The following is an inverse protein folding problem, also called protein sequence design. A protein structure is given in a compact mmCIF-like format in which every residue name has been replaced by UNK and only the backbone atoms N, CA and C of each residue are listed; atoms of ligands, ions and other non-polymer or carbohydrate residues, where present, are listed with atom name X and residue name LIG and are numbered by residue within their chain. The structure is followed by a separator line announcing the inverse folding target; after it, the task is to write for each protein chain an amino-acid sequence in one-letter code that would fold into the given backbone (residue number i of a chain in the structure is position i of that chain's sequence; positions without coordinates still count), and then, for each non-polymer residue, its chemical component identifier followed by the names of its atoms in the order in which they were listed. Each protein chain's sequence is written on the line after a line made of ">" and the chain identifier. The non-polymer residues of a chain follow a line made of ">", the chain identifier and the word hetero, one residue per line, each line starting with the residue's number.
data_IF_603856319233
#
_entry.id   IF_603856319233
#
_cell.length_a   1.000
_cell.length_b   1.000
_cell.length_c   1.000
_cell.angle_alpha   90.00
_cell.angle_beta   90.00
_cell.angle_gamma   90.00
#
_symmetry.space_group_name_H-M   'P 1'
#
loop_
_entity.id
_entity.type
_entity.pdbx_description
1 polymer ?
#
# COMPACT_ATOMS: atom_id res chain seq x y z
N UNK A 1 -20.08 -8.32 4.86
CA UNK A 1 -20.19 -7.00 4.19
C UNK A 1 -18.83 -6.01 3.86
N UNK A 2 -19.08 -5.46 2.66
CA UNK A 2 -17.77 -5.28 1.63
C UNK A 2 -17.38 -3.93 2.74
N UNK A 3 -15.89 -3.65 2.40
CA UNK A 3 -15.16 -2.80 3.81
C UNK A 3 -14.37 -2.25 2.15
N UNK A 4 -14.32 -1.03 2.34
CA UNK A 4 -13.45 -0.43 1.04
C UNK A 4 -11.99 -0.24 1.43
N UNK A 5 -11.80 0.05 2.89
CA UNK A 5 -10.15 -0.55 3.63
C UNK A 5 -9.82 -1.98 3.21
N UNK A 6 -10.97 -3.27 2.64
CA UNK A 6 -10.53 -4.18 1.96
C UNK A 6 -10.57 -4.06 0.95
N UNK A 7 -10.59 -3.18 -0.16
CA UNK A 7 -10.96 -3.26 -1.44
C UNK A 7 -12.12 -3.60 -2.04
N UNK A 8 -13.58 -3.45 -1.05
CA UNK A 8 -14.73 -3.73 -1.40
C UNK A 8 -14.46 -5.47 -1.05
N UNK A 9 -13.73 -6.06 -0.54
CA UNK A 9 -13.80 -6.87 0.08
C UNK A 9 -14.58 -7.37 1.16
N UNK A 10 -14.98 -8.49 1.96
CA UNK A 10 -15.23 -9.23 3.33
C UNK A 10 -13.81 -8.77 4.19
N UNK A 11 -13.95 -8.64 5.35
CA UNK A 11 -12.98 -8.43 6.44
C UNK A 11 -12.63 -9.72 6.48
N UNK A 12 -11.03 -10.03 7.04
CA UNK A 12 -10.53 -11.40 7.52
C UNK A 12 -10.97 -11.58 8.78
N UNK A 13 -11.45 -12.86 8.72
CA UNK A 13 -11.95 -13.32 9.98
C UNK A 13 -10.77 -13.44 11.25
N UNK A 14 -9.89 -13.14 10.93
CA UNK A 14 -8.64 -12.82 12.23
C UNK A 14 -9.08 -11.77 12.57
N UNK A 15 -9.02 -10.67 11.86
CA UNK A 15 -9.14 -9.06 11.93
C UNK A 15 -10.25 -8.86 12.54
N UNK A 16 -11.32 -9.43 12.44
CA UNK A 16 -12.65 -9.59 13.25
C UNK A 16 -12.40 -9.98 14.41
N UNK A 17 -11.69 -11.20 15.08
CA UNK A 17 -11.73 -11.65 16.26
C UNK A 17 -10.51 -10.52 16.80
N UNK A 18 -9.80 -10.05 16.19
CA UNK A 18 -8.79 -9.27 16.86
C UNK A 18 -9.28 -7.51 17.36
N UNK A 19 -10.42 -7.40 16.45
CA UNK A 19 -10.93 -6.20 16.60
C UNK A 19 -11.64 -5.93 17.39
N UNK A 20 -12.52 -6.96 18.98
CA UNK A 20 -13.09 -7.18 19.87
C UNK A 20 -12.08 -7.03 20.87
N UNK A 21 -11.15 -7.62 20.48
CA UNK A 21 -9.49 -7.22 21.31
C UNK A 21 -9.00 -5.54 21.28
N UNK A 22 -8.97 -5.53 20.43
CA UNK A 22 -8.48 -4.09 20.49
C UNK A 22 -9.42 -3.12 21.16
N UNK A 23 -10.69 -3.02 20.89
CA UNK A 23 -12.00 -2.40 21.45
C UNK A 23 -11.63 -2.47 23.02
N UNK A 24 -11.04 -3.49 23.92
CA UNK A 24 -11.19 -3.53 24.93
C UNK A 24 -10.02 -2.28 25.63
N UNK A 25 -8.89 -2.44 25.10
CA UNK A 25 -8.02 -1.10 24.99
C UNK A 25 -8.23 0.16 25.30
N UNK A 26 -7.62 1.22 25.71
CA UNK A 26 -7.96 2.30 25.83
C UNK A 26 -7.53 2.93 24.19
N UNK A 27 -8.53 4.11 24.20
CA UNK A 27 -8.11 4.97 22.59
C UNK A 27 -6.62 5.44 22.87
N UNK A 28 -6.23 5.59 23.77
CA UNK A 28 -4.63 6.00 24.22
C UNK A 28 -3.63 5.04 23.71
N UNK A 29 -3.75 3.60 24.66
CA UNK A 29 -2.67 2.71 24.24
C UNK A 29 -2.86 2.49 23.15
N UNK A 30 -4.14 2.40 22.15
CA UNK A 30 -4.27 2.24 20.45
C UNK A 30 -3.94 2.87 19.40
N UNK A 31 -4.24 4.17 19.72
CA UNK A 31 -3.25 5.06 19.08
C UNK A 31 -1.78 5.33 19.06
N UNK A 32 -1.07 5.05 20.33
CA UNK A 32 0.37 4.96 20.90
C UNK A 32 0.96 3.22 19.95
N UNK A 33 0.20 2.57 20.00
CA UNK A 33 0.55 1.08 18.98
C UNK A 33 0.34 1.58 17.90
N UNK A 34 -0.78 2.03 17.20
CA UNK A 34 -0.89 2.49 15.73
C UNK A 34 0.45 3.30 15.39
N UNK A 35 0.66 4.57 16.46
CA UNK A 35 1.88 4.91 15.85
C UNK A 35 3.34 4.23 15.96
N UNK A 36 3.59 3.64 16.24
CA UNK A 36 4.67 2.19 16.43
C UNK A 36 4.52 0.94 15.33
N UNK A 37 3.44 0.76 15.33
CA UNK A 37 3.18 -0.39 13.86
C UNK A 37 3.13 0.93 12.65
N UNK A 38 2.70 2.18 12.74
CA UNK A 38 3.01 2.99 11.30
C UNK A 38 4.68 3.13 11.04
N UNK A 39 5.32 3.47 11.97
CA UNK A 39 6.63 3.80 11.78
C UNK A 39 7.43 2.66 11.36
N UNK A 40 7.10 1.61 12.27
CA UNK A 40 7.64 0.17 11.91
C UNK A 40 7.12 -0.25 10.07
N UNK A 41 6.23 0.09 9.90
CA UNK A 41 6.21 -0.08 8.42
C UNK A 41 6.78 0.86 7.29
N UNK A 42 6.87 2.05 7.95
CA UNK A 42 7.61 3.16 7.19
C UNK A 42 9.00 2.53 6.89
N UNK A 43 10.13 2.72 8.60
CA UNK A 43 10.96 1.98 8.56
C UNK A 43 11.60 0.42 9.24
N UNK A 44 11.19 -0.18 8.73
CA UNK A 44 11.04 -1.92 9.28
C UNK A 44 12.75 -1.77 10.26
N UNK A 45 12.57 -2.74 11.47
CA UNK A 45 11.61 -3.22 11.63
C UNK A 45 10.90 -2.68 12.70
N UNK A 46 9.45 -3.00 13.15
CA UNK A 46 8.44 -2.74 14.45
C UNK A 46 9.16 -2.88 15.43
N UNK A 47 9.47 -2.25 16.41
CA UNK A 47 10.25 -2.52 17.91
C UNK A 47 9.07 -2.48 18.79
N UNK A 48 9.09 -4.10 18.52
CA UNK A 48 8.25 -4.99 19.69
C UNK A 48 9.17 -4.81 21.13
N UNK A 49 10.10 -4.30 21.79
CA UNK A 49 10.45 -3.79 22.86
C UNK A 49 9.37 -2.85 23.32
N UNK A 50 9.55 -1.47 22.50
CA UNK A 50 8.28 -0.58 22.68
C UNK A 50 6.83 -1.08 22.84
N UNK A 51 6.41 -1.52 21.48
CA UNK A 51 5.10 -2.29 22.26
C UNK A 51 4.69 -3.12 23.64
N UNK A 52 6.51 -3.99 23.96
CA UNK A 52 5.61 -4.57 25.32
C UNK A 52 5.59 -3.56 26.18
N UNK A 53 6.08 -2.54 26.01
CA UNK A 53 6.15 -1.47 27.50
C UNK A 53 4.89 -0.88 27.37
N UNK A 54 4.21 -0.34 26.37
CA UNK A 54 2.96 0.18 26.62
C UNK A 54 1.80 -0.98 27.22
N UNK A 55 1.73 -2.28 26.95
CA UNK A 55 1.54 -3.21 27.87
C UNK A 55 1.54 -4.22 28.81
N UNK A 56 2.88 -3.28 29.42
CA UNK A 56 3.64 -3.50 30.42
C UNK A 56 2.46 -3.51 31.96
N UNK A 57 1.50 -1.86 31.51
CA UNK A 57 1.24 -1.72 32.99
C UNK A 57 -0.19 -2.17 32.93
N UNK A 58 -0.64 -2.92 32.86
CA UNK A 58 -1.90 -2.96 32.94
C UNK A 58 -2.21 -4.51 33.04
N UNK A 59 -3.36 -5.06 34.42
CA UNK A 59 -3.43 -6.13 34.27
C UNK A 59 -4.75 -6.82 33.40
N UNK A 60 -5.28 -5.69 32.52
CA UNK A 60 -6.03 -5.91 31.65
C UNK A 60 -5.15 -6.94 30.24
N UNK A 61 -3.97 -6.43 30.24
CA UNK A 61 -3.06 -6.95 29.14
C UNK A 61 -2.56 -8.49 28.93
N UNK A 62 -2.67 -9.11 30.06
CA UNK A 62 -2.34 -10.86 30.50
C UNK A 62 -3.04 -11.71 29.35
N UNK A 63 -3.93 -11.72 28.84
CA UNK A 63 -4.50 -12.11 27.65
C UNK A 63 -4.80 -11.55 26.24
N UNK A 64 -4.07 -10.71 26.46
CA UNK A 64 -3.77 -9.92 25.08
C UNK A 64 -2.60 -10.60 23.84
N UNK A 65 -2.96 -10.99 22.82
CA UNK A 65 -1.73 -11.64 22.09
C UNK A 65 -1.16 -10.19 21.46
N UNK A 66 -0.16 -9.39 21.76
CA UNK A 66 0.45 -8.37 20.86
C UNK A 66 1.06 -8.54 19.46
N UNK A 67 1.20 -9.97 19.37
CA UNK A 67 1.76 -9.77 17.94
C UNK A 67 0.16 -9.76 16.90
N UNK A 68 -1.12 -10.25 17.29
CA UNK A 68 -1.92 -10.39 16.85
C UNK A 68 -2.67 -8.81 16.78
N UNK A 69 -2.19 -8.52 17.98
CA UNK A 69 -2.39 -6.88 17.50
C UNK A 69 -1.80 -6.10 16.95
N UNK A 70 -0.87 -6.12 17.09
CA UNK A 70 0.47 -5.41 16.40
C UNK A 70 0.15 -5.67 14.42
N UNK A 71 -0.34 -7.35 14.27
CA UNK A 71 -0.85 -7.36 12.61
C UNK A 71 -1.92 -7.13 12.33
N UNK A 72 -3.33 -6.98 12.89
CA UNK A 72 -4.50 -6.63 12.93
C UNK A 72 -4.15 -5.09 12.83
N UNK A 73 -3.45 -4.02 13.94
CA UNK A 73 -3.32 -2.98 12.95
C UNK A 73 -2.50 -2.69 11.71
N UNK A 74 -1.25 -3.40 11.79
CA UNK A 74 -0.44 -3.44 10.73
C UNK A 74 -1.43 -3.42 9.23
N UNK A 75 -2.36 -5.03 9.52
CA UNK A 75 -3.35 -5.43 8.05
C UNK A 75 -4.01 -4.08 8.19
N UNK A 76 -4.68 -3.43 8.87
CA UNK A 76 -5.49 -1.95 8.52
C UNK A 76 -5.09 -1.11 7.99
N UNK A 77 -3.61 -0.36 8.16
CA UNK A 77 -3.03 0.41 8.16
C UNK A 77 -2.78 0.29 6.65
N UNK A 78 -2.07 -0.72 6.32
CA UNK A 78 -1.33 -1.18 5.23
C UNK A 78 -2.82 -1.24 3.94
N UNK A 79 -3.59 -2.29 4.35
CA UNK A 79 -4.92 -2.43 3.49
C UNK A 79 -5.63 -0.83 3.34
N UNK A 80 -5.38 0.07 4.28
CA UNK A 80 -6.54 1.04 3.91
C UNK A 80 -5.65 2.27 2.90
N UNK A 81 -4.30 2.16 3.21
CA UNK A 81 -3.29 2.47 2.24
C UNK A 81 -3.11 1.91 0.91
N UNK A 82 -3.12 0.84 0.55
CA UNK A 82 -2.72 -0.35 -0.58
C UNK A 82 -3.83 0.17 -1.65
N UNK A 83 -5.61 0.33 -0.85
CA UNK A 83 -6.46 0.41 -1.61
C UNK A 83 -7.21 1.97 -1.51
N UNK A 84 -6.02 2.76 -1.52
CA UNK A 84 -6.79 4.14 -0.81
C UNK A 84 -7.51 4.40 -0.26
N UNK A 85 -7.93 4.04 0.82
CA UNK A 85 -9.40 4.03 1.19
C UNK A 85 -9.70 5.61 1.69
N UNK A 86 -10.32 6.36 1.32
CA UNK A 86 -10.62 7.35 1.93
C UNK A 86 -11.23 7.22 3.83
N UNK A 87 -10.37 8.42 4.24
CA UNK A 87 -10.49 8.23 5.73
C UNK A 87 -11.81 8.59 6.58
N UNK A 88 -13.08 9.44 6.32
CA UNK A 88 -14.09 8.73 6.69
C UNK A 88 -14.65 7.66 6.46
N UNK A 89 -14.49 7.24 5.54
CA UNK A 89 -14.88 5.63 4.97
C UNK A 89 -14.19 4.45 6.01
N UNK A 90 -12.90 4.61 6.49
CA UNK A 90 -12.04 4.12 6.99
C UNK A 90 -12.74 3.89 8.30
N UNK A 91 -12.85 5.15 9.21
CA UNK A 91 -13.77 5.63 10.87
C UNK A 91 -15.19 4.96 10.45
N UNK A 92 -16.01 5.16 9.46
CA UNK A 92 -17.21 4.65 9.61
C UNK A 92 -17.27 3.05 9.60
N UNK A 93 -16.22 2.63 8.44
CA UNK A 93 -15.99 1.03 8.53
C UNK A 93 -15.40 0.75 10.30
N UNK A 94 -14.33 1.09 10.50
CA UNK A 94 -13.76 0.32 11.69
C UNK A 94 -14.97 0.58 12.61
N UNK A 95 -15.68 1.66 12.63
CA UNK A 95 -16.91 1.07 13.79
C UNK A 95 -18.08 -0.13 13.50
N UNK A 96 -18.26 0.03 12.11
CA UNK A 96 -19.30 -1.07 11.85
C UNK A 96 -18.77 -2.30 12.19
N UNK A 97 -17.46 -2.79 12.41
CA UNK A 97 -16.85 -4.06 12.79
C UNK A 97 -16.46 -3.84 14.37
N UNK A 98 -16.74 -2.88 14.65
CA UNK A 98 -17.31 -2.94 16.57
C UNK A 98 -15.85 -2.08 17.43
N UNK A 99 -15.12 -1.24 16.32
CA UNK A 99 -14.41 -0.45 17.47
C UNK A 99 -15.17 0.98 17.91
N UNK A 100 -15.17 1.10 19.39
CA UNK A 100 -15.52 2.81 19.76
C UNK A 100 -15.10 3.58 18.86
N UNK A 101 -15.65 4.43 18.79
CA UNK A 101 -15.50 5.55 18.01
C UNK A 101 -14.60 6.51 18.14
N UNK A 102 -13.90 6.69 19.41
CA UNK A 102 -12.48 7.09 19.93
C UNK A 102 -11.37 6.17 19.73
N UNK A 103 -11.45 4.69 19.41
CA UNK A 103 -10.61 3.81 18.74
C UNK A 103 -10.24 4.21 17.33
N UNK A 104 -11.72 4.23 17.23
CA UNK A 104 -11.47 4.43 15.09
C UNK A 104 -11.04 6.04 14.62
N UNK A 105 -11.69 6.85 15.80
CA UNK A 105 -10.80 8.27 15.35
C UNK A 105 -9.46 8.51 15.51
N UNK A 106 -8.92 7.52 16.79
CA UNK A 106 -7.76 7.09 16.90
C UNK A 106 -6.79 6.38 15.49
N UNK A 107 -7.21 5.65 15.22
CA UNK A 107 -6.33 4.89 14.43
C UNK A 107 -6.55 5.79 12.93
N UNK A 108 -7.80 6.50 12.37
CA UNK A 108 -7.81 7.19 11.38
C UNK A 108 -6.90 8.66 10.98
N UNK A 109 -6.77 8.67 12.83
CA UNK A 109 -5.70 10.33 12.64
C UNK A 109 -4.19 9.43 12.15
N UNK A 110 -3.94 8.52 12.88
CA UNK A 110 -2.39 7.68 12.96
C UNK A 110 -2.36 7.71 11.04
N UNK A 111 -3.29 6.76 10.50
CA UNK A 111 -3.26 6.57 9.10
C UNK A 111 -3.17 8.01 8.70
N UNK A 112 -3.93 8.97 8.72
CA UNK A 112 -4.08 10.17 8.24
C UNK A 112 -2.62 10.69 8.28
N UNK A 113 -1.81 11.06 9.62
CA UNK A 113 -0.81 11.63 9.82
C UNK A 113 0.46 11.01 9.09
N UNK A 114 0.41 9.74 8.72
CA UNK A 114 1.37 9.03 8.34
C UNK A 114 1.10 8.73 6.53
N UNK A 115 -0.27 8.98 6.09
CA UNK A 115 -0.57 8.62 5.00
C UNK A 115 0.24 9.01 3.62
N UNK A 116 1.15 9.65 3.59
CA UNK A 116 2.17 10.02 2.39
C UNK A 116 3.26 9.15 2.31
N UNK A 117 3.96 9.08 3.65
CA UNK A 117 5.20 8.38 4.14
C UNK A 117 4.89 6.60 3.65
N UNK A 118 3.85 6.40 4.64
CA UNK A 118 3.08 5.11 4.32
C UNK A 118 2.74 4.35 2.54
N UNK A 119 2.85 5.43 2.22
CA UNK A 119 2.11 5.47 0.60
C UNK A 119 3.52 5.20 -0.33
N UNK A 120 4.49 5.82 0.29
CA UNK A 120 5.55 5.50 -0.59
C UNK A 120 6.73 4.66 -0.38
N UNK A 121 6.32 4.25 0.90
CA UNK A 121 7.17 3.12 1.36
C UNK A 121 6.19 1.63 0.81
N UNK A 122 5.33 1.91 1.16
CA UNK A 122 4.30 0.51 0.63
C UNK A 122 4.58 0.90 -1.44
N UNK A 123 4.38 1.52 -2.31
CA UNK A 123 5.29 2.01 -3.39
C UNK A 123 6.57 0.94 -3.60
N UNK A 124 7.72 1.66 -3.13
CA UNK A 124 8.52 1.10 -3.19
C UNK A 124 8.97 -0.35 -2.89
N UNK A 125 8.37 -1.02 -1.51
CA UNK A 125 8.61 -2.40 -1.68
C UNK A 125 7.04 -2.90 -2.25
N UNK A 126 6.41 -2.57 -3.28
CA UNK A 126 5.88 -3.18 -4.02
C UNK A 126 6.55 -4.05 -5.03
N UNK A 127 6.41 -5.38 -5.20
CA UNK A 127 6.82 -5.83 -6.30
C UNK A 127 6.32 -4.96 -7.61
N UNK A 128 6.97 -4.28 -7.85
CA UNK A 128 6.46 -3.44 -9.90
C UNK A 128 7.72 -4.21 -10.85
N UNK A 129 6.64 -4.52 -11.62
CA UNK A 129 7.60 -4.77 -12.86
C UNK A 129 8.30 -3.76 -12.78
N UNK A 130 9.95 -4.52 -13.60
CA UNK A 130 10.85 -3.70 -14.00
C UNK A 130 10.67 -2.19 -14.33
N UNK A 131 10.71 -1.34 -13.60
CA UNK A 131 10.39 -0.12 -14.51
C UNK A 131 11.14 0.90 -15.45
N UNK A 132 10.40 0.79 -16.32
CA UNK A 132 11.36 1.94 -17.26
C UNK A 132 11.85 3.36 -16.50
N UNK A 133 13.27 3.20 -16.53
CA UNK A 133 12.81 4.32 -15.87
C UNK A 133 13.85 5.58 -16.91
N UNK A 134 13.98 5.37 -17.74
CA UNK A 134 14.80 6.47 -19.19
C UNK A 134 14.53 5.57 -20.46
N UNK A 135 13.99 6.44 -21.43
CA UNK A 135 14.04 6.16 -22.83
C UNK A 135 14.39 7.25 -23.79
N UNK A 136 15.97 7.20 -24.45
CA UNK A 136 16.30 8.01 -25.37
C UNK A 136 16.40 7.36 -26.70
N UNK A 137 16.40 7.81 -27.73
CA UNK A 137 16.54 7.58 -29.04
C UNK A 137 17.32 8.94 -29.51
N UNK A 138 18.68 8.07 -30.49
CA UNK A 138 19.41 8.54 -31.34
C UNK A 138 18.97 8.12 -32.52
N UNK A 139 18.69 8.87 -33.86
CA UNK A 139 18.76 8.79 -35.52
C UNK A 139 19.92 9.25 -35.78
N UNK A 140 20.41 7.84 -36.57
CA UNK A 140 21.58 7.73 -37.67
C UNK A 140 20.93 8.23 -39.22
N UNK A 141 21.44 9.29 -39.56
CA UNK A 141 20.88 9.69 -40.95
C UNK A 141 21.56 8.95 -41.81
N UNK A 142 23.33 8.11 -41.48
CA UNK A 142 23.70 7.77 -42.95
C UNK A 142 22.87 5.90 -42.58
N UNK A 143 22.64 5.28 -41.89
CA UNK A 143 22.37 4.20 -41.99
C UNK A 143 20.48 4.37 -41.77
N UNK A 144 20.11 5.71 -41.32
CA UNK A 144 18.64 5.59 -41.86
C UNK A 144 17.66 4.70 -40.82
N UNK A 145 18.67 4.34 -39.30
CA UNK A 145 18.47 3.40 -38.40
C UNK A 145 18.12 4.18 -37.03
N UNK A 146 17.36 4.24 -36.11
CA UNK A 146 17.06 4.74 -35.10
C UNK A 146 17.68 3.63 -33.59
N UNK A 147 18.59 4.64 -32.89
CA UNK A 147 19.26 3.40 -31.84
C UNK A 147 18.31 3.96 -30.84
N UNK A 148 17.32 3.09 -30.00
CA UNK A 148 16.73 3.54 -28.90
C UNK A 148 17.82 2.73 -27.87
N UNK A 149 18.05 3.50 -26.45
CA UNK A 149 18.45 2.95 -25.50
C UNK A 149 17.33 3.50 -24.22
N UNK A 150 17.08 1.98 -23.37
CA UNK A 150 16.05 1.80 -22.56
C UNK A 150 17.22 1.88 -21.15
N UNK A 151 17.11 2.15 -20.08
CA UNK A 151 17.13 2.03 -18.58
C UNK A 151 16.07 1.39 -18.02
N UNK A 152 16.08 -0.05 -17.45
CA UNK A 152 15.34 -0.63 -16.95
C UNK A 152 15.75 -1.31 -15.73
N UNK A 153 15.76 -1.18 -14.18
CA UNK A 153 16.58 -1.52 -13.35
C UNK A 153 17.77 -1.20 -13.52
N UNK A 154 18.22 0.13 -13.37
CA UNK A 154 19.60 0.65 -13.50
C UNK A 154 20.71 -0.49 -14.56
N UNK A 155 19.96 -0.96 -15.34
CA UNK A 155 20.22 -2.09 -16.78
C UNK A 155 20.26 -1.00 -17.63
N UNK A 156 21.22 -0.80 -18.60
CA UNK A 156 21.08 -0.24 -20.24
C UNK A 156 20.88 -1.00 -21.04
N UNK A 157 19.92 -1.17 -21.45
CA UNK A 157 19.27 -1.93 -23.16
C UNK A 157 19.68 -1.01 -23.91
N UNK A 158 20.03 -1.32 -25.15
CA UNK A 158 20.27 -0.69 -26.82
C UNK A 158 20.10 -1.50 -27.56
N UNK A 159 18.61 -0.93 -28.51
CA UNK A 159 18.10 -1.64 -29.80
C UNK A 159 18.40 -1.02 -30.91
N UNK A 160 19.09 -1.52 -31.98
CA UNK A 160 18.75 -0.47 -33.47
C UNK A 160 17.46 -1.23 -34.06
N UNK A 161 17.06 0.22 -34.56
CA UNK A 161 15.50 -0.73 -34.82
C UNK A 161 15.63 0.62 -36.85
N UNK A 162 14.92 -0.24 -37.39
CA UNK A 162 14.73 -0.52 -38.78
C UNK A 162 13.56 0.61 -38.93
N UNK A 163 13.65 1.86 -39.99
CA UNK A 163 12.25 2.61 -40.10
C UNK A 163 11.21 1.46 -40.16
N UNK A 164 10.77 0.54 -40.52
CA UNK A 164 9.59 -0.27 -40.45
C UNK A 164 9.66 -0.95 -38.89
N UNK A 165 10.35 -1.33 -37.91
CA UNK A 165 10.65 -1.50 -36.64
C UNK A 165 10.26 -0.48 -35.69
N UNK A 166 10.43 0.77 -35.86
CA UNK A 166 9.89 1.51 -35.61
C UNK A 166 8.74 1.62 -35.63
N UNK A 167 7.89 1.38 -37.06
CA UNK A 167 6.47 1.89 -36.98
C UNK A 167 6.18 0.40 -36.58
N UNK A 168 6.41 -0.33 -36.17
CA UNK A 168 5.62 -2.01 -35.78
C UNK A 168 5.87 -1.54 -34.34
N UNK A 169 6.92 -0.84 -33.77
CA UNK A 169 6.71 -0.76 -32.55
C UNK A 169 5.84 0.60 -31.92
N UNK A 170 5.66 1.29 -32.85
CA UNK A 170 4.44 2.42 -32.38
C UNK A 170 3.50 2.06 -32.06
N UNK A 171 2.50 0.98 -33.31
CA UNK A 171 1.58 0.34 -33.69
C UNK A 171 1.33 -0.85 -32.03
N UNK A 172 2.26 -1.56 -31.69
CA UNK A 172 1.96 -2.53 -30.71
C UNK A 172 1.93 -1.23 -29.19
N UNK A 173 2.54 -0.22 -29.45
CA UNK A 173 2.63 0.81 -27.97
C UNK A 173 1.10 1.37 -27.93
N UNK A 174 0.76 1.64 -29.10
CA UNK A 174 -0.70 2.65 -29.10
C UNK A 174 -1.67 1.08 -28.71
N UNK A 175 -1.77 -0.33 -29.57
CA UNK A 175 -2.53 -1.16 -28.79
C UNK A 175 -2.65 -1.52 -27.09
N UNK A 176 -1.32 -1.81 -26.62
CA UNK A 176 -1.19 -1.61 -24.73
C UNK A 176 -1.74 -0.49 -24.22
N UNK A 177 -1.80 0.94 -24.97
CA UNK A 177 -2.04 1.73 -24.26
C UNK A 177 -3.65 1.62 -24.37
N UNK A 178 -4.17 1.08 -25.56
CA UNK A 178 -5.51 0.99 -25.65
C UNK A 178 -6.13 0.26 -24.65
N UNK A 179 -5.88 -0.63 -24.63
CA UNK A 179 -5.82 -1.87 -23.35
C UNK A 179 -5.92 -1.27 -21.81
N UNK A 180 -4.94 -0.80 -22.13
CA UNK A 180 -4.98 -0.18 -20.73
C UNK A 180 -6.25 1.30 -20.25
N UNK A 181 -6.24 1.70 -21.16
CA UNK A 181 -7.30 2.72 -20.45
C UNK A 181 -8.65 2.13 -20.63
N UNK A 182 -8.85 0.51 -21.68
CA UNK A 182 -9.85 -0.36 -20.93
C UNK A 182 -10.11 -0.57 -19.75
N UNK A 183 -9.49 -0.81 -19.51
CA UNK A 183 -8.85 -1.79 -17.70
C UNK A 183 -9.23 -0.83 -17.00
N UNK A 184 -8.84 0.70 -17.14
CA UNK A 184 -8.78 1.60 -16.56
C UNK A 184 -10.25 2.22 -15.95
N UNK A 185 -11.68 1.97 -17.29
CA UNK A 185 -12.28 2.23 -17.45
C UNK A 185 -13.41 1.35 -17.19
N UNK A 186 -13.28 0.34 -16.75
CA UNK A 186 -13.80 -1.38 -16.42
C UNK A 186 -14.29 -1.09 -15.26
N UNK A 187 -15.84 -0.81 -14.90
CA UNK A 187 -16.88 -0.91 -13.28
C UNK A 187 -16.42 -1.74 -12.78
N UNK A 188 -15.49 -2.74 -12.93
CA UNK A 188 -14.56 -3.87 -12.15
C UNK A 188 -13.19 -2.98 -10.99
N UNK A 189 -12.84 -2.14 -11.65
CA UNK A 189 -11.55 -1.99 -11.29
C UNK A 189 -11.53 -0.36 -10.24
#
# INVERSE_FOLDING_TARGET
>A
MRFRFCGNGDCPDWVLAEINTLSRLSSVKLKSLGQIVAQGIIEAPIDMIKVEKIFADSKLDVDVDLKACVACISYIITSTTRYNCDYGALFSELQQLGLPREHSLSLKKVVQDNGAALAQTLKVSSLTVNKLQNASVDYDTSTRTAKLDVIINDSNESVVLSSCTVNVLLENLKQVRSTMEELLNSPYS
#
